data_IF_385183577925
#
_entry.id   IF_385183577925
#
_cell.length_a   1.000
_cell.length_b   1.000
_cell.length_c   1.000
_cell.angle_alpha   90.00
_cell.angle_beta   90.00
_cell.angle_gamma   90.00
#
_symmetry.space_group_name_H-M   'P 1'
#
loop_
_entity.id
_entity.type
_entity.pdbx_description
1 polymer ?
#
# COMPACT_ATOMS: atom_id res chain seq x y z
N UNK A 1 22.17 -11.67 -12.52
CA UNK A 1 20.73 -11.49 -12.20
C UNK A 1 20.73 -10.63 -13.29
N UNK A 2 19.31 -11.21 -13.90
CA UNK A 2 18.90 -10.35 -15.38
C UNK A 2 18.52 -8.82 -15.26
N UNK A 3 18.78 -8.22 -16.41
CA UNK A 3 18.49 -7.16 -16.49
C UNK A 3 16.95 -6.62 -16.33
N UNK A 4 16.16 -7.46 -16.40
CA UNK A 4 14.69 -7.32 -16.18
C UNK A 4 14.37 -7.17 -14.80
N UNK A 5 15.24 -7.82 -13.93
CA UNK A 5 15.20 -8.20 -12.50
C UNK A 5 15.56 -7.25 -11.36
N UNK A 6 16.87 -6.36 -11.96
CA UNK A 6 17.18 -5.80 -11.56
C UNK A 6 16.24 -4.53 -11.77
N UNK A 7 15.36 -4.09 -13.28
CA UNK A 7 14.90 -3.39 -13.34
C UNK A 7 13.59 -3.16 -12.34
N UNK A 8 13.01 -4.26 -12.16
CA UNK A 8 11.93 -4.63 -11.32
C UNK A 8 12.03 -3.78 -10.00
N UNK A 9 13.16 -4.29 -9.01
CA UNK A 9 13.88 -4.20 -7.75
C UNK A 9 13.71 -2.15 -7.90
N UNK A 10 14.54 -1.81 -8.32
CA UNK A 10 14.76 -0.31 -8.86
C UNK A 10 12.97 0.63 -8.87
N UNK A 11 12.35 -0.29 -9.75
CA UNK A 11 11.22 0.40 -9.55
C UNK A 11 10.84 0.70 -8.01
N UNK A 12 10.09 -0.88 -7.80
CA UNK A 12 9.65 -0.87 -6.46
C UNK A 12 10.44 -0.01 -5.82
N UNK A 13 11.75 0.64 -5.64
CA UNK A 13 12.05 1.75 -4.72
C UNK A 13 11.70 2.98 -5.00
N UNK A 14 12.09 3.38 -6.31
CA UNK A 14 11.03 4.39 -6.94
C UNK A 14 9.53 5.09 -6.42
N UNK A 15 8.71 3.33 -6.35
CA UNK A 15 8.03 3.79 -6.00
C UNK A 15 7.33 3.46 -4.63
N UNK A 16 8.12 3.07 -3.52
CA UNK A 16 7.72 2.77 -2.44
C UNK A 16 8.08 3.87 -1.70
N UNK A 17 9.03 4.77 -2.33
CA UNK A 17 9.26 6.18 -1.58
C UNK A 17 8.48 7.19 -1.84
N UNK A 18 7.60 7.41 -3.46
CA UNK A 18 6.65 7.89 -3.46
C UNK A 18 5.44 7.72 -2.98
N UNK A 19 5.38 6.60 -2.01
CA UNK A 19 3.88 6.65 -1.23
C UNK A 19 3.67 7.51 0.05
N UNK A 20 4.90 8.53 0.32
CA UNK A 20 4.39 9.28 1.17
C UNK A 20 3.84 8.71 2.36
N UNK A 21 2.60 8.86 2.63
CA UNK A 21 1.94 9.03 3.84
C UNK A 21 2.54 7.30 4.52
N UNK A 22 2.51 6.40 3.33
CA UNK A 22 2.41 4.91 3.50
C UNK A 22 4.06 4.94 3.13
N UNK A 23 4.76 5.78 2.58
CA UNK A 23 6.37 5.62 2.50
C UNK A 23 6.89 3.95 3.58
N UNK A 24 6.57 4.70 4.94
CA UNK A 24 7.29 3.77 5.70
C UNK A 24 6.92 1.72 5.40
N UNK A 25 5.78 1.32 5.54
CA UNK A 25 4.97 0.10 5.04
C UNK A 25 5.86 -0.20 3.79
N UNK A 26 5.81 0.19 2.15
CA UNK A 26 6.13 0.16 1.11
C UNK A 26 7.38 0.38 1.42
N UNK A 27 8.11 0.64 2.07
CA UNK A 27 9.56 0.75 2.37
C UNK A 27 9.68 -0.25 2.83
N UNK A 28 9.68 -1.11 3.79
CA UNK A 28 9.73 -1.99 4.44
C UNK A 28 9.28 -3.81 3.37
N UNK A 29 8.40 -3.50 2.81
CA UNK A 29 8.03 -4.26 2.06
C UNK A 29 9.00 -4.79 0.45
N UNK A 30 10.03 -3.53 0.32
CA UNK A 30 10.94 -3.30 -1.01
C UNK A 30 12.40 -3.34 0.04
N UNK A 31 12.27 -3.19 1.31
CA UNK A 31 13.66 -3.85 1.80
C UNK A 31 13.88 -5.29 1.93
N UNK A 32 12.74 -5.83 2.55
CA UNK A 32 12.47 -7.11 2.02
C UNK A 32 12.69 -8.28 0.96
N UNK A 33 11.83 -7.40 -0.05
CA UNK A 33 12.09 -7.72 -1.13
C UNK A 33 13.36 -7.83 -2.00
N UNK A 34 14.34 -6.82 -1.75
CA UNK A 34 15.50 -6.62 -2.07
C UNK A 34 16.82 -7.76 -1.41
N UNK A 35 16.48 -7.73 -0.21
CA UNK A 35 17.08 -8.87 0.71
C UNK A 35 17.03 -10.46 0.48
N UNK A 36 15.52 -10.83 -0.13
CA UNK A 36 15.52 -11.85 -0.13
C UNK A 36 15.84 -11.86 -2.02
N UNK A 37 15.89 -11.05 -3.12
CA UNK A 37 16.83 -11.17 -3.95
C UNK A 37 18.42 -11.27 -3.92
N UNK A 38 18.65 -10.99 -3.52
CA UNK A 38 20.24 -10.65 -3.36
C UNK A 38 20.51 -12.02 -2.49
N UNK A 39 19.62 -12.64 -1.04
CA UNK A 39 19.59 -14.22 -0.87
C UNK A 39 19.57 -14.72 -2.10
N UNK A 40 18.33 -14.91 -2.92
CA UNK A 40 18.58 -15.99 -3.86
C UNK A 40 19.44 -15.66 -5.37
N UNK A 41 20.25 -14.38 -5.19
CA UNK A 41 21.56 -14.53 -6.18
C UNK A 41 22.87 -14.65 -5.73
N UNK A 42 23.02 -14.47 -4.61
CA UNK A 42 23.98 -15.47 -3.80
C UNK A 42 24.00 -16.80 -3.21
N UNK A 43 22.86 -17.62 -3.39
CA UNK A 43 22.67 -19.05 -3.10
C UNK A 43 23.04 -19.98 -4.67
N UNK A 44 23.57 -20.67 -4.38
CA UNK A 44 23.86 -21.86 -5.41
C UNK A 44 22.94 -22.92 -5.35
N UNK A 45 21.74 -22.89 -4.37
CA UNK A 45 21.19 -23.76 -4.39
C UNK A 45 19.61 -23.74 -5.49
N UNK A 46 19.54 -25.24 -5.84
CA UNK A 46 18.51 -25.53 -6.47
C UNK A 46 17.35 -24.55 -6.66
N UNK A 47 16.53 -25.16 -5.26
CA UNK A 47 15.22 -24.32 -4.83
C UNK A 47 14.92 -22.72 -4.98
N UNK A 48 16.53 -21.65 -5.03
CA UNK A 48 16.77 -20.75 -5.34
C UNK A 48 16.34 -20.28 -6.75
N UNK A 49 16.93 -20.96 -7.52
CA UNK A 49 16.22 -20.91 -8.91
C UNK A 49 14.76 -20.86 -9.06
N UNK A 50 14.14 -21.82 -8.63
CA UNK A 50 12.76 -22.56 -8.79
C UNK A 50 11.66 -21.40 -7.82
N UNK A 51 12.15 -20.29 -7.37
CA UNK A 51 11.05 -19.69 -6.71
C UNK A 51 11.48 -18.26 -7.76
N UNK A 52 12.30 -18.06 -8.37
CA UNK A 52 12.68 -16.81 -9.12
C UNK A 52 11.35 -16.51 -9.37
N UNK A 53 11.00 -17.26 -10.44
CA UNK A 53 9.69 -16.62 -11.33
C UNK A 53 8.46 -16.16 -10.27
N UNK A 54 8.11 -16.84 -9.23
CA UNK A 54 7.19 -16.56 -8.35
C UNK A 54 7.92 -14.89 -7.76
N UNK A 55 9.05 -14.79 -7.35
CA UNK A 55 9.12 -14.06 -7.06
C UNK A 55 9.13 -12.47 -8.17
N UNK A 56 9.40 -12.38 -8.67
CA UNK A 56 9.09 -12.05 -10.34
C UNK A 56 7.77 -11.07 -10.42
N UNK A 57 7.13 -12.26 -10.50
CA UNK A 57 5.49 -12.21 -10.47
C UNK A 57 5.35 -10.87 -9.57
N UNK A 58 5.18 -11.66 -7.99
CA UNK A 58 4.67 -11.05 -7.07
C UNK A 58 5.45 -9.55 -7.01
N UNK A 59 6.73 -9.31 -7.46
CA UNK A 59 7.28 -7.59 -7.08
C UNK A 59 6.56 -7.22 -8.27
N UNK A 60 5.96 -7.90 -9.65
CA UNK A 60 5.51 -7.09 -10.58
C UNK A 60 4.16 -6.54 -10.25
N UNK A 61 3.27 -7.59 -9.19
CA UNK A 61 1.75 -7.09 -9.01
C UNK A 61 2.22 -6.11 -7.64
N UNK A 62 3.16 -5.93 -7.11
CA UNK A 62 3.62 -5.34 -6.03
C UNK A 62 3.73 -3.50 -6.74
N UNK A 63 4.47 -3.44 -7.58
CA UNK A 63 4.89 -2.07 -8.14
C UNK A 63 3.49 -1.48 -9.01
N UNK A 64 2.85 -2.51 -9.67
CA UNK A 64 1.65 -2.40 -10.11
C UNK A 64 0.90 -1.82 -9.35
N UNK A 65 0.34 -2.56 -8.11
CA UNK A 65 -0.38 -1.50 -6.96
C UNK A 65 0.25 -0.19 -6.80
N UNK A 66 1.64 -0.45 -6.28
CA UNK A 66 2.43 1.14 -6.26
C UNK A 66 1.74 2.15 -6.75
N UNK A 67 2.22 2.01 -8.21
CA UNK A 67 2.31 2.93 -9.51
C UNK A 67 0.90 2.98 -9.78
N UNK A 68 -0.21 2.59 -9.31
CA UNK A 68 -1.67 3.04 -9.15
C UNK A 68 -1.66 3.68 -8.13
N UNK A 69 -1.26 3.68 -7.00
CA UNK A 69 -1.41 4.23 -5.79
C UNK A 69 -0.78 5.82 -5.48
N UNK A 70 0.52 5.92 -6.10
CA UNK A 70 1.39 6.89 -5.78
C UNK A 70 0.59 8.18 -6.74
N UNK A 71 -0.10 7.56 -8.14
CA UNK A 71 -0.68 8.57 -8.92
C UNK A 71 -1.70 9.50 -7.96
N UNK A 72 -2.34 9.18 -7.12
CA UNK A 72 -3.74 9.45 -6.66
C UNK A 72 -3.46 10.62 -5.44
N UNK A 73 -4.41 11.54 -5.42
CA UNK A 73 -4.30 12.39 -4.88
C UNK A 73 -4.30 11.94 -3.22
N UNK A 74 -4.15 12.69 -2.23
CA UNK A 74 -3.81 12.08 -0.81
C UNK A 74 -4.99 12.13 -0.19
N UNK A 75 -6.12 12.51 -1.04
CA UNK A 75 -7.65 11.72 -0.29
C UNK A 75 -7.86 10.70 -0.67
N UNK A 76 -7.47 10.31 -2.34
CA UNK A 76 -8.04 9.07 -2.09
C UNK A 76 -7.12 7.68 -1.89
N UNK A 77 -5.82 8.08 -1.56
CA UNK A 77 -4.77 7.04 -0.70
C UNK A 77 -5.25 7.37 0.97
N UNK A 78 -5.89 7.99 1.45
CA UNK A 78 -6.85 8.36 3.15
C UNK A 78 -7.89 7.31 2.48
N UNK A 79 -8.66 7.48 1.59
CA UNK A 79 -9.66 6.35 1.35
C UNK A 79 -9.51 4.75 1.66
N UNK A 80 -8.18 4.45 0.49
CA UNK A 80 -7.43 3.46 0.26
C UNK A 80 -6.63 2.87 1.49
N UNK A 81 -6.56 4.04 2.39
CA UNK A 81 -5.20 3.44 3.58
C UNK A 81 -5.20 1.72 4.02
N UNK A 82 -6.42 1.46 4.62
CA UNK A 82 -6.52 0.16 4.26
C UNK A 82 -6.41 -0.91 3.74
N UNK A 83 -6.49 -1.03 2.48
CA UNK A 83 -6.22 -1.13 1.30
C UNK A 83 -4.47 -1.30 1.14
N UNK A 84 -3.87 -0.40 1.64
CA UNK A 84 -2.37 -0.23 1.52
C UNK A 84 -2.21 -1.31 2.60
N UNK A 85 -2.72 -0.94 3.77
CA UNK A 85 -2.21 -2.03 4.99
C UNK A 85 -2.07 -3.37 4.58
N UNK A 86 -3.05 -3.73 3.70
CA UNK A 86 -3.48 -5.40 3.18
C UNK A 86 -2.78 -5.48 2.54
N UNK A 87 -2.50 -4.87 1.23
CA UNK A 87 -1.60 -4.97 0.19
C UNK A 87 -0.15 -5.19 0.63
N UNK A 88 0.47 -4.36 1.26
CA UNK A 88 1.69 -4.61 2.24
C UNK A 88 1.63 -5.78 3.28
N UNK A 89 0.68 -5.96 3.83
CA UNK A 89 0.64 -7.35 4.60
C UNK A 89 0.61 -8.46 3.96
N UNK A 90 0.00 -8.47 2.74
CA UNK A 90 -0.31 -9.47 2.03
C UNK A 90 0.79 -9.98 0.96
N UNK A 91 1.28 -9.35 0.75
CA UNK A 91 2.81 -9.28 0.13
C UNK A 91 4.00 -9.87 0.94
N UNK A 92 3.74 -9.19 2.36
CA UNK A 92 4.54 -10.33 3.47
C UNK A 92 4.28 -11.65 3.43
N UNK A 93 2.97 -12.01 3.21
CA UNK A 93 2.41 -13.19 3.56
C UNK A 93 2.73 -14.22 2.35
N UNK A 94 2.94 -13.52 1.32
CA UNK A 94 3.42 -14.18 0.08
C UNK A 94 4.52 -14.92 0.22
N UNK A 95 4.97 -13.59 0.17
CA UNK A 95 7.16 -13.70 0.35
C UNK A 95 7.39 -14.79 1.87
N UNK A 96 6.73 -15.06 3.11
CA UNK A 96 6.55 -16.07 3.67
C UNK A 96 6.71 -17.30 3.28
N UNK A 97 4.95 -17.38 2.62
CA UNK A 97 4.85 -18.86 2.18
C UNK A 97 6.07 -19.53 0.36
N UNK A 98 6.28 -18.21 0.03
CA UNK A 98 7.13 -18.82 -1.24
C UNK A 98 8.93 -19.09 -0.42
N UNK A 99 9.05 -18.69 1.07
CA UNK A 99 10.63 -18.70 1.43
C UNK A 99 10.10 -20.03 2.20
N UNK A 100 9.09 -20.35 2.67
CA UNK A 100 8.97 -21.83 3.54
C UNK A 100 9.58 -23.30 2.95
N UNK A 101 9.71 -22.94 1.29
CA UNK A 101 10.62 -23.71 0.66
C UNK A 101 12.16 -24.54 0.86
N UNK A 102 12.46 -23.10 1.18
CA UNK A 102 14.33 -22.99 1.16
C UNK A 102 14.13 -22.29 2.66
N UNK A 103 15.66 -22.65 2.82
CA UNK A 103 17.09 -22.88 4.42
C UNK A 103 17.25 -21.16 3.82
N UNK A 104 16.71 -20.11 5.04
CA UNK A 104 17.02 -18.74 4.97
C UNK A 104 18.84 -18.81 5.57
N UNK A 105 19.47 -18.23 5.29
CA UNK A 105 21.23 -18.25 5.86
C UNK A 105 20.32 -17.58 6.88
N UNK A 106 21.38 -17.63 8.23
CA UNK A 106 21.40 -16.38 9.27
C UNK A 106 21.82 -15.03 9.11
N UNK A 107 22.74 -14.88 7.94
CA UNK A 107 23.07 -13.27 7.37
C UNK A 107 21.58 -12.72 6.92
N UNK A 108 20.47 -13.03 6.63
CA UNK A 108 19.33 -13.07 5.93
C UNK A 108 18.08 -12.90 6.56
N UNK A 109 18.48 -13.36 7.87
CA UNK A 109 17.18 -13.92 8.65
C UNK A 109 16.28 -12.38 9.79
N UNK A 110 17.41 -11.58 10.26
CA UNK A 110 16.69 -10.30 10.83
C UNK A 110 15.63 -9.38 9.51
N UNK A 111 16.17 -9.47 7.86
CA UNK A 111 15.69 -8.82 7.01
C UNK A 111 14.37 -9.48 6.62
N UNK A 112 14.55 -10.87 6.22
CA UNK A 112 13.78 -11.98 5.83
C UNK A 112 12.98 -11.98 6.56
N UNK A 113 12.91 -13.02 7.87
CA UNK A 113 12.09 -13.53 8.59
C UNK A 113 11.61 -12.62 9.87
N UNK A 114 12.41 -11.45 10.62
CA UNK A 114 11.98 -10.47 11.49
C UNK A 114 11.15 -9.36 11.17
N UNK A 115 10.49 -9.69 10.05
CA UNK A 115 9.71 -8.18 9.55
C UNK A 115 8.49 -7.46 10.35
N UNK A 116 7.73 -8.85 10.75
CA UNK A 116 7.04 -8.53 11.89
C UNK A 116 6.42 -7.65 12.62
N UNK A 117 8.07 -7.13 13.32
CA UNK A 117 7.84 -6.00 14.12
C UNK A 117 8.01 -5.03 13.85
N UNK A 118 9.07 -5.34 12.41
CA UNK A 118 8.70 -3.67 11.55
C UNK A 118 7.63 -3.02 11.29
N UNK A 119 6.69 -4.52 10.57
CA UNK A 119 5.61 -3.71 9.69
C UNK A 119 4.58 -3.22 10.99
N UNK A 120 4.94 -3.85 12.27
CA UNK A 120 3.70 -2.98 13.13
C UNK A 120 4.04 -2.09 13.63
N UNK A 121 5.21 -1.28 13.88
CA UNK A 121 6.19 0.29 13.96
C UNK A 121 5.44 0.77 12.75
N UNK A 122 5.46 0.99 11.30
CA UNK A 122 5.28 1.37 10.27
C UNK A 122 3.77 1.51 10.09
N UNK A 123 3.41 0.31 10.51
CA UNK A 123 1.53 0.80 10.52
C UNK A 123 0.98 1.49 11.30
N UNK A 124 1.63 1.67 12.44
CA UNK A 124 1.15 2.87 13.39
C UNK A 124 1.87 3.98 13.08
N UNK A 125 2.66 4.20 12.31
CA UNK A 125 3.79 5.59 11.72
C UNK A 125 2.71 5.75 10.85
N UNK A 126 2.45 4.98 9.65
CA UNK A 126 1.52 5.70 8.49
C UNK A 126 -0.52 5.60 8.82
N UNK A 127 -0.71 4.92 9.72
CA UNK A 127 -1.80 5.51 10.49
C UNK A 127 -2.00 7.08 11.19
N UNK A 128 -0.56 7.30 12.14
CA UNK A 128 -0.73 8.27 12.56
C UNK A 128 -0.56 9.82 11.83
N UNK A 129 -0.10 9.61 10.55
CA UNK A 129 0.50 10.26 9.44
C UNK A 129 -0.82 10.62 8.44
N UNK A 130 -1.88 9.53 8.18
CA UNK A 130 -3.41 9.71 7.67
C UNK A 130 -4.13 10.29 8.55
N UNK A 131 -4.05 10.25 9.80
CA UNK A 131 -4.66 10.75 10.58
C UNK A 131 -4.74 12.28 10.47
N UNK A 132 -3.70 12.70 10.63
CA UNK A 132 -2.92 14.22 10.47
C UNK A 132 -3.35 14.69 10.02
N UNK A 133 -3.20 14.28 8.31
CA UNK A 133 -3.43 15.01 6.97
C UNK A 133 -4.70 14.63 6.70
N UNK A 134 -6.32 13.62 7.42
CA UNK A 134 -7.52 13.44 7.52
C UNK A 134 -8.08 14.97 8.39
N UNK A 135 -7.25 15.79 8.80
CA UNK A 135 -7.35 17.16 9.53
C UNK A 135 -6.74 18.38 8.98
N UNK A 136 -5.71 17.98 7.92
CA UNK A 136 -5.47 18.84 7.53
C UNK A 136 -6.14 19.38 6.32
N UNK A 137 -7.02 20.10 6.50
CA UNK A 137 -7.90 21.01 5.61
C UNK A 137 -7.19 21.63 4.00
N UNK A 138 -5.90 22.64 4.65
CA UNK A 138 -5.42 23.01 3.39
C UNK A 138 -4.67 21.93 2.41
N UNK A 139 -4.38 20.90 2.84
CA UNK A 139 -3.71 19.96 2.22
C UNK A 139 -4.68 19.60 1.51
N UNK A 140 -5.99 19.13 1.96
CA UNK A 140 -6.91 18.35 1.28
C UNK A 140 -7.30 19.32 -0.04
N UNK A 141 -7.98 20.75 0.34
CA UNK A 141 -8.74 20.88 -0.45
C UNK A 141 -7.36 22.04 -1.56
N UNK A 142 -6.13 21.74 -1.39
CA UNK A 142 -5.20 22.45 -2.64
C UNK A 142 -5.41 21.40 -3.97
N UNK A 143 -5.36 19.79 -3.54
CA UNK A 143 -5.71 18.79 -4.43
C UNK A 143 -6.50 18.87 -4.97
N UNK A 144 -7.93 19.16 -3.90
CA UNK A 144 -9.36 18.59 -4.84
C UNK A 144 -10.11 19.77 -5.32
N UNK A 145 -8.63 20.42 -6.01
CA UNK A 145 -9.90 21.68 -6.57
C UNK A 145 -11.18 21.93 -7.28
N UNK A 146 -11.40 20.56 -7.98
CA UNK A 146 -12.63 20.81 -8.98
C UNK A 146 -13.87 19.90 -8.38
N UNK A 147 -15.03 19.83 -8.82
CA UNK A 147 -16.07 19.32 -7.91
C UNK A 147 -16.30 17.99 -8.23
N UNK A 148 -15.45 17.25 -9.26
CA UNK A 148 -15.68 16.13 -9.59
C UNK A 148 -15.00 15.14 -9.04
N UNK A 149 -13.57 15.54 -8.60
CA UNK A 149 -12.61 15.20 -8.02
C UNK A 149 -13.33 15.34 -6.43
N UNK A 150 -14.18 16.05 -5.99
CA UNK A 150 -14.58 16.00 -4.38
C UNK A 150 -15.48 15.03 -4.70
N UNK A 151 -16.38 14.99 -5.37
CA UNK A 151 -17.43 14.13 -5.28
C UNK A 151 -16.81 12.51 -6.06
N UNK A 152 -16.02 12.29 -6.35
CA UNK A 152 -15.33 10.53 -6.36
C UNK A 152 -14.37 10.56 -5.23
N UNK A 153 -14.17 11.67 -4.43
CA UNK A 153 -13.39 11.32 -3.31
C UNK A 153 -14.36 10.98 -2.10
N UNK A 154 -15.60 11.98 -2.16
CA UNK A 154 -16.67 11.73 -0.59
C UNK A 154 -16.96 10.23 -1.47
N UNK A 155 -17.25 9.94 -2.43
CA UNK A 155 -17.72 8.66 -3.22
C UNK A 155 -17.16 7.38 -2.60
N UNK A 156 -15.54 7.50 -2.53
CA UNK A 156 -14.90 6.27 -2.08
C UNK A 156 -14.80 6.32 -0.80
N UNK A 157 -14.90 7.55 -0.07
CA UNK A 157 -14.62 7.39 1.21
C UNK A 157 -16.27 6.75 2.21
N UNK A 158 -17.54 7.02 1.68
CA UNK A 158 -18.61 6.82 2.03
C UNK A 158 -18.74 4.86 1.54
N UNK A 159 -17.99 4.66 0.31
CA UNK A 159 -17.79 3.35 -0.07
C UNK A 159 -16.69 2.29 1.11
N UNK A 160 -15.93 3.01 1.28
CA UNK A 160 -14.99 2.48 2.22
C UNK A 160 -15.56 2.36 3.79
N UNK A 161 -16.42 3.22 3.94
CA UNK A 161 -16.82 3.02 5.25
C UNK A 161 -18.29 2.48 5.08
N UNK A 162 -19.05 1.85 3.92
CA UNK A 162 -19.74 1.23 4.16
C UNK A 162 -19.81 -0.54 3.54
N UNK A 163 -18.27 -0.33 3.67
CA UNK A 163 -17.87 -1.48 3.26
C UNK A 163 -18.23 -2.97 4.88
N UNK A 164 -18.96 -4.13 4.70
CA UNK A 164 -18.90 -4.89 5.56
C UNK A 164 -18.16 -5.82 5.84
N UNK A 165 -16.70 -5.70 5.29
CA UNK A 165 -15.82 -6.44 5.53
C UNK A 165 -15.09 -6.47 6.23
N UNK A 166 -16.00 -5.72 7.71
CA UNK A 166 -15.50 -5.21 9.16
C UNK A 166 -13.40 -5.09 9.00
N UNK A 167 -13.09 -4.77 8.40
CA UNK A 167 -11.67 -5.08 8.82
C UNK A 167 -10.83 -3.56 8.78
N UNK A 168 -12.06 -2.63 8.71
CA UNK A 168 -11.33 -1.10 9.59
C UNK A 168 -11.45 -0.84 10.98
N UNK A 169 -10.55 -0.65 11.21
CA UNK A 169 -10.31 -0.66 13.29
C UNK A 169 -11.01 0.86 13.13
N UNK A 170 -11.52 1.06 14.77
CA UNK A 170 -11.93 2.41 15.24
C UNK A 170 -11.04 3.58 14.73
N UNK A 171 -10.00 3.14 15.03
CA UNK A 171 -9.11 4.76 14.58
C UNK A 171 -8.98 4.66 12.98
N UNK A 172 -8.95 3.79 11.85
CA UNK A 172 -9.45 4.08 10.51
C UNK A 172 -10.38 4.56 10.44
N UNK A 173 -11.30 4.12 10.70
CA UNK A 173 -12.92 4.83 11.01
C UNK A 173 -13.15 6.14 10.95
N UNK A 174 -12.62 6.41 12.00
CA UNK A 174 -12.34 7.72 12.47
C UNK A 174 -11.57 8.36 11.45
N UNK A 175 -10.35 8.17 10.65
CA UNK A 175 -9.65 8.88 10.13
C UNK A 175 -10.52 9.46 8.46
N UNK A 176 -11.15 7.97 8.32
CA UNK A 176 -12.34 8.04 6.84
C UNK A 176 -13.09 9.29 7.56
N UNK A 177 -13.76 9.14 8.86
CA UNK A 177 -14.97 10.26 8.88
C UNK A 177 -14.54 11.69 9.63
N UNK A 178 -13.59 11.65 9.50
CA UNK A 178 -12.58 13.14 9.49
C UNK A 178 -11.97 13.73 8.04
N UNK A 179 -11.68 12.73 6.75
CA UNK A 179 -11.46 13.15 5.78
C UNK A 179 -12.83 13.22 5.43
N UNK A 180 -13.87 12.86 5.42
CA UNK A 180 -15.07 12.90 5.00
C UNK A 180 -15.80 14.44 4.93
N UNK A 181 -15.49 15.04 6.35
CA UNK A 181 -16.37 15.91 7.42
C UNK A 181 -15.67 17.33 6.95
N UNK A 182 -14.09 17.08 6.73
CA UNK A 182 -13.47 18.13 6.17
C UNK A 182 -13.70 18.41 4.46
N UNK A 183 -14.27 17.24 4.14
CA UNK A 183 -14.54 18.01 2.82
C UNK A 183 -15.71 17.94 2.59
N UNK A 184 -16.89 17.67 2.76
CA UNK A 184 -18.05 17.97 2.52
C UNK A 184 -18.61 19.30 3.41
N UNK A 185 -17.35 20.05 4.41
CA UNK A 185 -17.46 20.89 4.81
C UNK A 185 -17.31 21.83 3.73
N UNK A 186 -15.88 22.14 3.17
CA UNK A 186 -15.57 23.18 2.44
C UNK A 186 -15.47 22.55 0.85
N UNK A 187 -16.39 21.55 0.33
CA UNK A 187 -16.59 21.48 -0.87
C UNK A 187 -17.41 21.77 -1.47
N UNK A 188 -17.64 22.28 -2.84
CA UNK A 188 -18.92 22.67 -3.22
C UNK A 188 -20.08 21.47 -3.81
N UNK A 189 -19.30 20.13 -3.37
CA UNK A 189 -20.08 18.94 -4.54
C UNK A 189 -20.64 18.60 -3.81
N UNK A 190 -22.45 18.49 -4.14
CA UNK A 190 -23.24 17.38 -3.26
C UNK A 190 -22.31 15.97 -3.58
N UNK A 191 -22.82 15.36 -1.79
CA UNK A 191 -22.29 14.49 -1.12
C UNK A 191 -23.34 13.53 -2.33
N UNK A 192 -22.35 12.21 -3.47
CA UNK A 192 -23.52 11.44 -3.68
C UNK A 192 -23.67 10.38 -3.15
N UNK A 193 -24.85 9.91 -3.27
CA UNK A 193 -25.09 8.09 -3.20
C UNK A 193 -24.31 7.36 -3.62
N UNK A 194 -23.62 6.40 -2.89
CA UNK A 194 -22.50 5.47 -3.25
C UNK A 194 -23.45 4.62 -4.91
N UNK A 195 -22.64 4.24 -6.00
CA UNK A 195 -23.31 3.29 -6.85
C UNK A 195 -23.39 1.89 -6.43
N UNK A 196 -24.22 1.40 -7.22
CA UNK A 196 -24.22 -0.28 -6.84
C UNK A 196 -23.45 -0.77 -7.62
N UNK A 197 -22.86 0.10 -8.11
CA UNK A 197 -21.76 -0.73 -9.19
C UNK A 197 -20.08 0.01 -9.04
N UNK A 198 -20.65 0.89 -8.04
CA UNK A 198 -19.32 1.63 -7.80
C UNK A 198 -17.78 0.75 -7.89
N UNK A 199 -16.69 0.87 -8.76
CA UNK A 199 -15.29 0.10 -8.54
C UNK A 199 -14.25 0.75 -8.38
N UNK A 200 -14.01 0.43 -6.76
CA UNK A 200 -13.22 1.76 -6.74
C UNK A 200 -11.73 1.52 -7.52
N UNK A 201 -10.71 2.48 -7.49
CA UNK A 201 -9.71 2.84 -8.67
C UNK A 201 -8.31 1.80 -8.57
N UNK A 202 -8.42 0.95 -7.41
CA UNK A 202 -7.53 -0.10 -7.19
C UNK A 202 -7.82 -1.36 -6.66
N UNK A 203 -9.23 -1.36 -7.49
CA UNK A 203 -9.70 -3.02 -8.20
C UNK A 203 -10.21 -2.84 -9.42
N UNK A 204 -9.41 -1.85 -10.41
CA UNK A 204 -9.72 -1.87 -11.87
C UNK A 204 -7.89 -2.21 -12.58
N UNK A 205 -8.64 -3.80 -12.67
CA UNK A 205 -7.76 -4.51 -13.99
C UNK A 205 -7.51 -4.45 -15.31
#
# INVERSE_FOLDING_TARGET
MDNHFTLLLRNTAYLAEDMVEAQPMCEQVRQRIAAIAEMVADSSAPQCEVIKPTLIDKITEFNAFLGRTTRRQTVFRIASSRTVEEKCLQVHLDLDALLGTIEIPEAYTKTVASWRNQYEDALQTQRAAYNALSQDRIAMMRELRDERDQAEALTLIMYEHKRSDGGYTEAGLKTLSNAFSTIARFSRAQVPAVPKLFVPFYNVH
#
